data_IF_686102374045
#
_entry.id   IF_686102374045
#
_cell.length_a   1.000
_cell.length_b   1.000
_cell.length_c   1.000
_cell.angle_alpha   90.00
_cell.angle_beta   90.00
_cell.angle_gamma   90.00
#
_symmetry.space_group_name_H-M   'P 1'
#
loop_
_entity.id
_entity.type
_entity.pdbx_description
1 polymer ?
#
# COMPACT_ATOMS: atom_id res chain seq x y z
N UNK A 1 -47.94 16.96 11.86
CA UNK A 1 -46.96 15.94 12.43
C UNK A 1 -46.15 16.71 13.31
N UNK A 2 -45.95 16.88 14.86
CA UNK A 2 -45.49 17.36 16.29
C UNK A 2 -43.94 17.69 15.98
N UNK A 3 -43.35 18.40 16.10
CA UNK A 3 -41.80 19.11 16.13
C UNK A 3 -40.98 18.11 16.85
N UNK A 4 -41.75 17.42 17.68
CA UNK A 4 -41.02 16.22 18.36
C UNK A 4 -40.79 14.82 17.68
N UNK A 5 -41.87 14.41 16.43
CA UNK A 5 -41.74 13.48 15.55
C UNK A 5 -40.09 13.77 14.68
N UNK A 6 -39.95 15.23 14.06
CA UNK A 6 -39.08 15.87 12.96
C UNK A 6 -37.51 15.87 13.59
N UNK A 7 -37.70 15.98 15.09
CA UNK A 7 -36.41 15.94 16.24
C UNK A 7 -35.47 14.97 16.10
N UNK A 8 -37.09 13.75 16.23
CA UNK A 8 -36.54 12.16 16.34
C UNK A 8 -35.89 11.85 14.90
N UNK A 9 -36.82 12.02 13.84
CA UNK A 9 -36.08 11.59 12.58
C UNK A 9 -34.96 12.42 11.93
N UNK A 10 -34.25 13.41 12.97
CA UNK A 10 -33.57 13.86 12.17
C UNK A 10 -32.10 13.51 13.33
N UNK A 11 -32.58 13.45 14.02
CA UNK A 11 -31.42 12.59 15.35
C UNK A 11 -30.74 10.87 14.73
N UNK A 12 -32.00 10.35 14.37
CA UNK A 12 -31.87 8.58 13.88
C UNK A 12 -31.48 9.01 12.79
N UNK A 13 -31.05 10.18 11.71
CA UNK A 13 -30.64 10.30 10.53
C UNK A 13 -29.21 10.52 10.72
N UNK A 14 -28.60 11.91 11.62
CA UNK A 14 -27.30 11.51 12.09
C UNK A 14 -26.58 10.96 12.72
N UNK A 15 -27.58 10.00 13.36
CA UNK A 15 -27.06 9.06 13.83
C UNK A 15 -25.83 7.29 13.14
N UNK A 16 -27.02 7.26 12.12
CA UNK A 16 -26.78 6.69 10.91
C UNK A 16 -25.64 7.10 9.77
N UNK A 17 -25.97 7.75 10.02
CA UNK A 17 -24.98 8.91 8.81
C UNK A 17 -23.34 8.93 9.62
N UNK A 18 -23.30 9.12 10.74
CA UNK A 18 -22.30 9.45 11.79
C UNK A 18 -21.65 7.80 11.93
N UNK A 19 -22.61 6.66 12.54
CA UNK A 19 -22.27 5.82 12.46
C UNK A 19 -21.60 5.01 11.17
N UNK A 20 -21.96 5.55 10.02
CA UNK A 20 -21.27 5.05 8.81
C UNK A 20 -20.48 5.36 8.38
N UNK A 21 -19.96 7.02 8.97
CA UNK A 21 -18.48 7.86 8.32
C UNK A 21 -18.05 7.26 9.05
N UNK A 22 -17.72 6.77 10.78
CA UNK A 22 -16.80 6.20 11.71
C UNK A 22 -16.12 4.40 10.95
N UNK A 23 -17.48 3.85 10.52
CA UNK A 23 -17.40 2.45 9.89
C UNK A 23 -16.10 2.55 8.95
N UNK A 24 -16.58 4.06 7.52
CA UNK A 24 -15.49 3.70 6.34
C UNK A 24 -14.10 4.51 7.09
N UNK A 25 -14.08 5.04 7.91
CA UNK A 25 -12.91 6.10 8.63
C UNK A 25 -12.33 5.00 9.13
N UNK A 26 -12.79 3.85 9.68
CA UNK A 26 -12.20 3.07 10.41
C UNK A 26 -11.68 1.95 9.59
N UNK A 27 -12.45 1.01 8.33
CA UNK A 27 -12.26 0.53 7.45
C UNK A 27 -10.62 1.00 6.51
N UNK A 28 -10.76 2.48 5.96
CA UNK A 28 -9.65 3.18 5.43
C UNK A 28 -8.33 3.13 6.45
N UNK A 29 -8.44 3.78 7.72
CA UNK A 29 -7.46 3.51 8.75
C UNK A 29 -6.82 1.99 8.73
N UNK A 30 -7.50 0.70 8.53
CA UNK A 30 -7.52 0.04 9.07
C UNK A 30 -6.45 -0.73 7.86
N UNK A 31 -7.19 -0.73 6.72
CA UNK A 31 -6.66 -0.91 4.79
C UNK A 31 -5.13 -0.07 4.82
N UNK A 32 -5.15 0.84 5.68
CA UNK A 32 -3.76 1.95 5.35
C UNK A 32 -2.79 1.84 6.17
N UNK A 33 -2.84 1.26 7.68
CA UNK A 33 -2.19 0.63 8.77
C UNK A 33 -1.31 -0.86 8.11
N UNK A 34 -2.24 -1.47 6.79
CA UNK A 34 -1.66 -2.31 6.19
C UNK A 34 -0.57 -2.62 5.43
N UNK A 35 -0.78 -1.20 5.05
CA UNK A 35 -0.24 -1.04 3.46
C UNK A 35 1.67 -0.12 4.15
N UNK A 36 1.65 -0.21 5.26
CA UNK A 36 2.68 0.52 6.32
C UNK A 36 4.06 0.09 5.53
N UNK A 37 4.59 -0.79 5.46
CA UNK A 37 5.63 -1.44 4.66
C UNK A 37 5.79 -1.17 2.88
N UNK A 38 4.60 -0.44 2.45
CA UNK A 38 4.63 -0.07 1.03
C UNK A 38 5.07 1.44 1.47
N UNK A 39 4.06 2.06 1.99
CA UNK A 39 4.03 3.55 2.39
C UNK A 39 5.51 3.66 2.87
N UNK A 40 6.00 2.90 3.70
CA UNK A 40 7.69 3.20 4.41
C UNK A 40 8.79 3.07 2.93
N UNK A 41 8.52 1.93 1.69
CA UNK A 41 9.09 1.81 0.68
C UNK A 41 8.82 2.69 -0.59
N UNK A 42 8.39 3.93 -0.61
CA UNK A 42 7.59 4.27 -1.96
C UNK A 42 8.55 5.50 -0.74
N UNK A 43 8.61 6.11 0.11
CA UNK A 43 9.52 6.98 1.17
C UNK A 43 10.56 6.89 0.74
N UNK A 44 11.15 5.80 1.39
CA UNK A 44 12.67 5.93 1.03
C UNK A 44 13.16 5.66 -0.32
N UNK A 45 12.18 5.04 -1.33
CA UNK A 45 12.51 5.27 -2.92
C UNK A 45 12.76 6.80 -2.98
N UNK A 46 12.15 7.66 -2.85
CA UNK A 46 11.84 9.21 -3.24
C UNK A 46 13.02 9.72 -2.18
N UNK A 47 13.42 9.32 -1.02
CA UNK A 47 14.67 9.97 -0.34
C UNK A 47 15.92 9.24 -1.02
N UNK A 48 15.84 8.24 -2.16
CA UNK A 48 17.22 7.28 -1.77
C UNK A 48 17.69 6.70 -0.91
N UNK A 49 16.99 6.35 0.09
CA UNK A 49 17.15 5.55 1.30
C UNK A 49 17.81 4.04 1.45
N UNK A 50 18.81 3.82 1.80
CA UNK A 50 19.53 2.56 1.90
C UNK A 50 17.99 1.32 2.23
N UNK A 51 17.43 1.98 3.28
CA UNK A 51 16.30 1.26 3.91
C UNK A 51 14.88 0.62 2.87
N UNK A 52 15.23 1.15 1.28
CA UNK A 52 14.58 0.95 0.62
C UNK A 52 14.94 -0.89 -0.18
N UNK A 53 15.62 -0.82 -0.44
CA UNK A 53 16.43 -2.26 -0.73
C UNK A 53 16.14 -3.70 0.71
N UNK A 54 15.90 -2.99 1.58
CA UNK A 54 15.71 -4.11 2.86
C UNK A 54 14.14 -4.43 2.62
N UNK A 55 13.44 -3.02 1.71
CA UNK A 55 11.91 -3.47 2.35
C UNK A 55 11.46 -4.25 0.99
N UNK A 56 12.55 -4.69 0.18
CA UNK A 56 12.47 -5.96 -0.75
C UNK A 56 12.57 -7.23 -0.32
N UNK A 57 12.11 -7.96 -1.01
CA UNK A 57 12.07 -9.42 -0.92
C UNK A 57 11.90 -9.96 -1.94
N UNK A 58 12.66 -11.73 -2.29
CA UNK A 58 12.54 -12.50 -3.40
C UNK A 58 12.28 -11.75 -5.00
N UNK A 59 11.26 -12.11 -5.13
CA UNK A 59 10.42 -11.72 -6.95
C UNK A 59 11.34 -10.12 -6.91
N UNK A 60 10.40 -9.25 -5.83
CA UNK A 60 10.36 -7.84 -6.01
C UNK A 60 11.38 -7.36 -6.45
N UNK A 61 12.28 -7.67 -5.53
CA UNK A 61 14.00 -7.01 -5.53
C UNK A 61 14.38 -7.28 -7.01
N UNK A 62 14.20 -8.59 -7.72
CA UNK A 62 14.78 -8.91 -8.92
C UNK A 62 13.98 -7.94 -9.99
N UNK A 63 12.93 -8.08 -10.22
CA UNK A 63 11.61 -7.33 -10.40
C UNK A 63 12.02 -5.78 -10.45
N UNK A 64 12.53 -4.92 -9.59
CA UNK A 64 12.93 -3.51 -9.10
C UNK A 64 14.11 -3.47 -10.06
N UNK A 65 15.15 -4.36 -9.85
CA UNK A 65 16.99 -3.80 -10.39
C UNK A 65 16.04 -4.12 -12.00
N UNK A 66 15.22 -5.09 -12.71
CA UNK A 66 15.36 -5.37 -13.48
C UNK A 66 14.55 -4.47 -14.57
N UNK A 67 13.40 -3.51 -13.85
CA UNK A 67 12.61 -2.50 -14.44
C UNK A 67 13.54 -1.28 -14.45
N UNK A 68 14.73 -1.17 -13.36
CA UNK A 68 15.19 0.00 -13.15
C UNK A 68 16.64 -0.25 -14.52
N UNK A 69 16.72 -1.18 -15.01
CA UNK A 69 17.95 -1.88 -15.85
C UNK A 69 19.16 -1.50 -15.16
N UNK A 70 18.86 -2.22 -14.16
CA UNK A 70 20.41 -1.70 -12.68
C UNK A 70 21.08 -3.19 -12.37
N UNK A 71 22.17 -3.09 -12.32
CA UNK A 71 23.03 -4.57 -11.58
C UNK A 71 22.80 -4.89 -9.88
N UNK A 72 22.31 -3.87 -9.20
CA UNK A 72 22.22 -3.67 -8.13
C UNK A 72 21.10 -3.12 -7.43
N UNK A 73 20.44 -3.49 -6.40
CA UNK A 73 19.37 -2.53 -6.02
C UNK A 73 19.54 -1.08 -5.41
N UNK A 74 20.73 -0.79 -4.81
CA UNK A 74 21.20 0.37 -4.91
C UNK A 74 21.09 1.56 -6.06
N UNK A 75 21.78 1.11 -6.98
CA UNK A 75 21.77 1.48 -8.21
C UNK A 75 20.53 1.35 -8.78
N UNK A 76 19.32 0.56 -8.83
CA UNK A 76 18.02 0.14 -8.74
C UNK A 76 17.38 2.13 -8.72
N UNK A 77 17.38 1.94 -6.94
CA UNK A 77 16.82 2.91 -6.09
C UNK A 77 17.41 4.42 -6.02
N UNK A 78 18.59 4.53 -6.77
CA UNK A 78 18.91 5.86 -7.08
C UNK A 78 19.02 6.30 -8.70
N UNK A 79 18.33 5.52 -9.49
CA UNK A 79 18.21 5.55 -10.99
C UNK A 79 16.64 5.82 -10.69
N UNK A 80 15.80 5.46 -10.18
CA UNK A 80 14.42 5.70 -9.83
C UNK A 80 14.10 6.77 -9.49
N UNK A 81 14.79 7.03 -8.34
CA UNK A 81 14.66 8.11 -7.34
C UNK A 81 15.08 9.56 -8.30
N UNK A 82 16.14 9.42 -9.33
CA UNK A 82 16.46 10.55 -9.86
C UNK A 82 15.53 10.96 -11.34
N UNK A 83 14.80 9.88 -11.39
CA UNK A 83 14.07 9.84 -12.71
C UNK A 83 12.46 10.29 -12.37
N UNK A 84 12.79 10.38 -10.67
CA UNK A 84 11.28 10.81 -10.55
C UNK A 84 11.17 12.62 -11.30
N UNK A 85 9.85 12.63 -11.56
CA UNK A 85 9.65 14.34 -11.52
C UNK A 85 9.10 14.85 -9.97
N UNK A 86 9.28 16.15 -10.00
CA UNK A 86 8.58 16.71 -8.89
C UNK A 86 7.38 16.17 -7.91
N UNK A 87 6.38 16.17 -8.57
CA UNK A 87 5.40 15.72 -8.44
C UNK A 87 4.92 13.77 -7.79
N UNK A 88 5.83 13.56 -8.44
CA UNK A 88 5.67 12.29 -8.23
C UNK A 88 7.24 11.46 -6.85
N UNK A 89 7.90 12.44 -6.86
CA UNK A 89 8.65 12.90 -5.56
C UNK A 89 7.52 13.35 -4.47
N UNK A 90 6.98 14.18 -4.74
CA UNK A 90 6.07 14.96 -3.40
C UNK A 90 4.71 13.75 -3.03
N UNK A 91 4.29 12.52 -4.32
CA UNK A 91 3.29 11.72 -4.05
C UNK A 91 3.99 10.66 -3.67
N UNK A 92 5.44 10.38 -3.69
CA UNK A 92 5.71 9.17 -2.77
C UNK A 92 6.36 9.41 -1.30
N UNK A 93 6.77 10.90 -1.13
CA UNK A 93 6.73 10.98 0.12
C UNK A 93 5.97 11.20 1.12
N UNK A 94 4.23 12.08 0.91
CA UNK A 94 3.36 11.67 1.47
C UNK A 94 3.32 10.19 1.49
N UNK A 95 3.66 9.09 1.10
CA UNK A 95 3.27 7.74 1.16
C UNK A 95 1.39 7.64 0.77
N UNK A 96 1.21 8.29 0.23
CA UNK A 96 -0.30 7.93 0.03
C UNK A 96 -0.79 7.27 -1.42
N UNK A 97 -0.50 6.24 -1.36
CA UNK A 97 -2.31 5.46 -2.38
C UNK A 97 -2.49 4.92 -2.01
N UNK A 98 -3.81 5.14 -2.70
CA UNK A 98 -5.17 4.88 -2.22
C UNK A 98 -5.07 3.37 -2.43
N UNK A 99 -5.07 2.77 -1.38
CA UNK A 99 -5.99 0.93 -1.20
C UNK A 99 -6.73 0.72 -2.00
N UNK A 100 -7.11 0.43 -3.01
CA UNK A 100 -8.54 -0.40 -3.39
C UNK A 100 -8.87 -1.98 -2.86
N UNK A 101 -7.97 -2.25 -3.00
CA UNK A 101 -8.51 -3.38 -2.21
C UNK A 101 -7.22 -4.21 -1.50
N UNK A 102 -7.75 -5.19 -1.22
CA UNK A 102 -6.83 -5.62 0.32
C UNK A 102 -7.34 -7.27 0.60
N UNK A 103 -6.23 -8.15 0.04
CA UNK A 103 -6.80 -9.67 0.45
C UNK A 103 -5.37 -10.04 1.51
N UNK A 104 -6.15 -10.86 2.38
CA UNK A 104 -5.09 -11.63 3.54
C UNK A 104 -5.01 -13.07 3.31
N UNK A 105 -4.39 -13.99 3.18
CA UNK A 105 -4.33 -15.67 3.54
C UNK A 105 -3.47 -16.01 4.61
N UNK A 106 -3.32 -16.94 4.63
CA UNK A 106 -2.81 -17.91 5.47
C UNK A 106 -2.46 -18.50 4.97
N UNK A 107 -1.35 -19.00 4.34
CA UNK A 107 -1.01 -20.64 3.26
C UNK A 107 -1.01 -21.60 3.98
N UNK A 108 -0.72 -22.77 3.34
CA UNK A 108 -0.60 -24.11 4.44
C UNK A 108 0.52 -24.40 5.07
N UNK A 109 1.16 -23.57 4.77
CA UNK A 109 2.60 -23.48 5.22
C UNK A 109 2.84 -22.07 6.79
N UNK A 110 1.16 -21.83 7.19
CA UNK A 110 1.20 -21.16 8.24
C UNK A 110 1.79 -19.49 7.68
N UNK A 111 2.56 -19.46 6.77
CA UNK A 111 2.76 -17.38 6.33
C UNK A 111 1.45 -16.97 5.95
N UNK A 112 1.39 -15.70 6.36
CA UNK A 112 1.20 -14.74 5.87
C UNK A 112 1.36 -14.46 4.62
N UNK A 113 -0.14 -14.14 3.87
CA UNK A 113 0.67 -13.44 2.31
C UNK A 113 -0.56 -12.33 2.16
N UNK A 114 0.11 -11.18 1.70
CA UNK A 114 -1.02 -9.92 1.82
C UNK A 114 -0.37 -9.46 0.35
N UNK A 115 -2.05 -9.27 -0.31
CA UNK A 115 -2.02 -8.66 -1.19
C UNK A 115 -2.45 -7.09 -1.85
N UNK A 116 -2.23 -6.42 -1.69
CA UNK A 116 -2.96 -4.93 -2.16
C UNK A 116 -2.85 -4.43 -3.58
N UNK A 117 -3.70 -3.85 -3.54
CA UNK A 117 -4.40 -3.35 -5.13
C UNK A 117 -4.38 -1.56 -4.39
N UNK A 118 -3.54 -0.73 -5.57
CA UNK A 118 -3.54 0.16 -5.33
C UNK A 118 -3.67 1.62 -6.64
N UNK A 119 -4.38 2.29 -6.32
CA UNK A 119 -4.29 3.16 -7.53
C UNK A 119 -2.97 3.07 -8.11
N UNK A 120 -3.04 3.90 -9.37
CA UNK A 120 -2.02 3.97 -10.23
C UNK A 120 -0.72 5.11 -9.35
N UNK A 121 0.34 4.58 -9.25
CA UNK A 121 1.09 5.56 -8.59
C UNK A 121 2.68 5.57 -9.38
N UNK A 122 3.45 6.30 -8.97
CA UNK A 122 5.01 7.09 -9.31
C UNK A 122 5.87 6.10 -9.81
N UNK A 123 5.85 4.72 -9.02
CA UNK A 123 6.16 3.43 -9.18
C UNK A 123 5.84 2.69 -10.49
N UNK A 124 4.21 2.81 -10.78
CA UNK A 124 3.93 2.00 -11.32
C UNK A 124 3.33 0.77 -10.78
N UNK A 125 3.38 0.49 -9.59
CA UNK A 125 3.59 -0.77 -8.49
C UNK A 125 2.06 -1.35 -8.13
N UNK A 126 1.09 -1.43 -8.87
CA UNK A 126 -0.29 -1.50 -9.17
C UNK A 126 -0.88 -2.75 -7.91
N UNK A 127 -0.29 -3.72 -8.23
CA UNK A 127 -0.36 -4.85 -7.01
C UNK A 127 0.67 -5.52 -6.50
N UNK A 128 0.64 -5.48 -4.97
CA UNK A 128 1.80 -5.52 -4.50
C UNK A 128 1.58 -6.77 -3.20
N UNK A 129 2.57 -6.94 -3.35
CA UNK A 129 2.56 -8.99 -2.36
C UNK A 129 3.44 -8.56 -0.90
N UNK A 130 2.73 -8.44 0.00
CA UNK A 130 3.52 -8.64 1.19
C UNK A 130 3.49 -10.00 1.59
N UNK A 131 4.63 -10.45 1.98
CA UNK A 131 5.18 -11.63 2.99
C UNK A 131 6.05 -11.58 4.18
N UNK A 132 6.13 -12.39 4.64
CA UNK A 132 7.53 -12.79 5.97
C UNK A 132 8.70 -12.61 5.68
N UNK A 133 9.53 -12.04 5.34
CA UNK A 133 10.62 -12.61 5.22
C UNK A 133 11.87 -12.73 6.16
N UNK A 134 13.03 -13.46 7.09
CA UNK A 134 13.36 -12.94 7.85
C UNK A 134 13.09 -12.61 8.98
N UNK A 135 11.35 -12.96 9.55
CA UNK A 135 10.66 -12.52 10.81
C UNK A 135 10.45 -10.43 10.46
N UNK A 136 10.28 -10.28 9.25
CA UNK A 136 9.79 -9.06 8.99
C UNK A 136 8.86 -9.18 7.53
N UNK A 137 7.86 -8.41 8.18
CA UNK A 137 7.17 -8.02 6.65
C UNK A 137 8.30 -7.16 5.20
N UNK A 138 7.85 -7.56 4.43
CA UNK A 138 8.69 -7.26 3.14
C UNK A 138 7.58 -7.31 1.82
N UNK A 139 8.50 -6.42 0.54
CA UNK A 139 7.31 -6.68 -0.36
C UNK A 139 8.18 -7.74 -1.05
N UNK A 140 7.63 -8.96 -1.44
CA UNK A 140 7.84 -10.20 -2.37
C UNK A 140 7.90 -10.01 -3.41
N UNK A 141 7.02 -8.91 -4.12
CA UNK A 141 6.36 -9.27 -5.17
C UNK A 141 5.77 -8.28 -5.70
N UNK A 142 5.75 -7.65 -7.19
CA UNK A 142 5.03 -7.12 -7.57
C UNK A 142 4.45 -7.26 -8.90
N UNK A 143 3.25 -6.17 -9.56
CA UNK A 143 2.84 -6.20 -11.25
C UNK A 143 1.39 -7.69 -11.10
N UNK A 144 1.03 -7.09 -12.66
CA UNK A 144 0.06 -7.78 -12.94
C UNK A 144 0.13 -9.05 -12.86
N UNK A 145 1.90 -9.49 -13.25
CA UNK A 145 1.85 -11.10 -13.54
C UNK A 145 2.25 -11.78 -12.13
N UNK A 146 2.09 -11.51 -11.21
CA UNK A 146 1.58 -11.90 -9.73
C UNK A 146 0.42 -12.62 -10.31
N UNK A 147 1.02 -14.31 -9.93
CA UNK A 147 -0.03 -15.10 -9.12
C UNK A 147 -0.81 -15.01 -8.29
N UNK A 148 -2.29 -14.51 -8.15
CA UNK A 148 -3.51 -14.38 -7.84
C UNK A 148 -3.72 -16.00 -6.71
N UNK A 149 -4.11 -15.34 -5.62
CA UNK A 149 -4.92 -16.61 -5.05
C UNK A 149 -6.13 -17.07 -5.27
N UNK A 150 -6.36 -17.89 -6.60
CA UNK A 150 -7.37 -18.38 -6.51
C UNK A 150 -7.09 -20.02 -5.54
#
# INVERSE_FOLDING_TARGET
>A
MTARQVLVRVAAGVVTIGMIVLIFKGCTAYLRSSGDTVYEFFRAVAVNSPKTCQLLSGAALTKFQARANAESCEKAVAKVSRGLSTPQFEQLLKGQADVLEYHSAIRPDFSSRVEIHFSPNALGMELIVLAEHEGRETISDFGWDVRELS
#
